data_IF_148324674262
#
_entry.id   IF_148324674262
#
_cell.length_a   1.000
_cell.length_b   1.000
_cell.length_c   1.000
_cell.angle_alpha   90.00
_cell.angle_beta   90.00
_cell.angle_gamma   90.00
#
_symmetry.space_group_name_H-M   'P 1'
#
loop_
_entity.id
_entity.type
_entity.pdbx_description
1 polymer ?
#
# COMPACT_ATOMS: atom_id res chain seq x y z
N UNK A 1 8.65 -37.96 -7.36
CA UNK A 1 9.33 -37.13 -6.26
C UNK A 1 8.92 -35.68 -6.24
N UNK A 2 8.02 -34.98 -5.49
CA UNK A 2 7.36 -34.16 -5.13
C UNK A 2 7.56 -32.86 -5.93
N UNK A 3 6.57 -32.20 -6.33
CA UNK A 3 6.46 -30.68 -7.08
C UNK A 3 6.08 -30.05 -5.90
N UNK A 4 6.85 -29.09 -5.86
CA UNK A 4 6.35 -27.59 -4.89
C UNK A 4 6.38 -27.36 -3.43
N UNK A 5 7.94 -27.98 -2.96
CA UNK A 5 8.09 -27.89 -2.08
C UNK A 5 8.40 -26.22 -1.87
N UNK A 6 7.83 -25.18 -2.08
CA UNK A 6 7.63 -23.83 -1.81
C UNK A 6 8.71 -23.55 -0.12
N UNK A 7 9.81 -23.71 -0.19
CA UNK A 7 10.36 -22.83 0.83
C UNK A 7 10.13 -21.73 1.76
N UNK A 8 9.25 -21.50 2.40
CA UNK A 8 9.03 -20.62 2.54
C UNK A 8 9.48 -20.11 3.94
N UNK A 9 9.94 -18.70 4.03
CA UNK A 9 11.12 -18.40 4.63
C UNK A 9 10.38 -18.60 6.40
N UNK A 10 10.94 -18.99 7.30
CA UNK A 10 9.82 -18.81 8.46
C UNK A 10 9.49 -17.31 9.15
N UNK A 11 8.88 -16.54 8.77
CA UNK A 11 8.75 -15.40 9.23
C UNK A 11 7.87 -15.05 10.67
N UNK A 12 8.48 -14.42 11.35
CA UNK A 12 7.16 -14.04 12.48
C UNK A 12 5.83 -13.90 12.38
N UNK A 13 4.71 -14.47 13.09
CA UNK A 13 3.49 -14.20 12.95
C UNK A 13 3.18 -12.02 12.76
N UNK A 14 2.78 -11.72 12.44
CA UNK A 14 1.99 -10.20 12.50
C UNK A 14 1.14 -9.99 12.59
N UNK A 15 0.33 -9.02 13.54
CA UNK A 15 -1.42 -8.75 13.28
C UNK A 15 -1.55 -8.52 11.63
N UNK A 16 -2.40 -8.58 11.27
CA UNK A 16 -3.24 -8.08 10.03
C UNK A 16 -3.39 -6.55 10.30
N UNK A 17 -3.05 -5.91 9.32
CA UNK A 17 -3.38 -4.66 8.97
C UNK A 17 -4.96 -4.27 8.80
N UNK A 18 -5.42 -5.19 8.40
CA UNK A 18 -7.17 -4.93 8.57
C UNK A 18 -7.77 -5.65 9.30
N UNK A 19 -7.83 -6.62 10.13
CA UNK A 19 -8.31 -6.87 11.42
C UNK A 19 -8.01 -7.22 12.70
N UNK A 20 -6.40 -6.99 12.83
CA UNK A 20 -5.59 -7.14 13.85
C UNK A 20 -5.37 -8.85 14.48
N UNK A 21 -5.91 -9.78 13.50
CA UNK A 21 -5.62 -11.23 14.01
C UNK A 21 -4.36 -11.38 13.65
N UNK A 22 -3.88 -13.08 14.10
CA UNK A 22 -2.49 -13.18 13.64
C UNK A 22 -2.60 -13.34 12.03
N UNK A 23 -1.05 -13.45 11.69
CA UNK A 23 -0.93 -13.60 9.89
C UNK A 23 -1.08 -14.91 9.82
N UNK A 24 -1.66 -15.28 8.84
CA UNK A 24 -0.80 -16.50 8.52
C UNK A 24 -0.06 -16.56 7.24
N UNK A 25 1.01 -17.69 7.08
CA UNK A 25 1.99 -17.98 6.46
C UNK A 25 2.01 -17.46 4.92
N UNK A 26 0.75 -18.35 4.30
CA UNK A 26 0.51 -18.53 2.92
C UNK A 26 -0.30 -16.74 2.42
N UNK A 27 -0.96 -16.12 3.72
CA UNK A 27 -1.51 -14.95 3.43
C UNK A 27 -0.58 -13.76 3.89
N UNK A 28 0.58 -13.71 4.62
CA UNK A 28 1.18 -13.22 5.33
C UNK A 28 1.66 -11.55 4.33
N UNK A 29 1.68 -10.40 4.77
CA UNK A 29 1.18 -10.32 6.27
C UNK A 29 -0.12 -10.47 7.20
N UNK A 30 -1.07 -10.60 5.86
CA UNK A 30 -2.74 -10.85 6.05
C UNK A 30 -2.93 -12.21 6.86
N UNK A 31 -4.50 -12.31 7.58
CA UNK A 31 -4.95 -13.47 8.23
C UNK A 31 -5.43 -14.32 7.25
N UNK A 32 -6.06 -13.58 6.04
CA UNK A 32 -6.65 -14.66 5.27
C UNK A 32 -6.53 -13.62 3.65
N UNK A 33 -7.13 -14.45 2.40
CA UNK A 33 -7.08 -14.09 1.34
C UNK A 33 -8.02 -12.74 1.43
N UNK A 34 -9.32 -12.91 1.72
CA UNK A 34 -10.41 -12.01 2.05
C UNK A 34 -9.46 -10.42 2.63
N UNK A 35 -8.55 -10.77 3.75
CA UNK A 35 -8.11 -9.25 4.13
C UNK A 35 -7.55 -8.41 3.42
N UNK A 36 -6.36 -9.82 2.33
CA UNK A 36 -5.46 -8.85 1.03
C UNK A 36 -6.83 -8.37 -0.03
N UNK A 37 -8.04 -8.64 -0.14
CA UNK A 37 -8.20 -8.19 -1.32
C UNK A 37 -8.80 -6.85 -0.28
N UNK A 38 -9.70 -6.93 0.58
CA UNK A 38 -9.96 -5.71 1.23
C UNK A 38 -8.81 -4.27 1.10
N UNK A 39 -7.69 -5.15 1.65
CA UNK A 39 -6.50 -3.91 1.58
C UNK A 39 -6.44 -3.60 0.09
N UNK A 40 -5.97 -4.50 -1.24
CA UNK A 40 -5.77 -4.41 -2.45
C UNK A 40 -7.17 -2.79 -2.92
N UNK A 41 -9.05 -3.14 -2.73
CA UNK A 41 -9.57 -2.29 -2.70
C UNK A 41 -9.37 -1.10 -1.87
N UNK A 42 -9.05 -0.54 -1.09
CA UNK A 42 -8.18 0.48 -0.21
C UNK A 42 -7.48 1.39 -0.94
N UNK A 43 -6.43 0.42 -1.60
CA UNK A 43 -5.36 0.96 -2.82
C UNK A 43 -6.08 1.79 -3.88
N UNK A 44 -7.02 0.73 -4.84
CA UNK A 44 -8.12 1.10 -5.77
C UNK A 44 -8.51 2.06 -5.21
N UNK A 45 -9.15 2.58 -4.37
CA UNK A 45 -10.32 3.59 -4.17
C UNK A 45 -9.19 4.93 -3.31
N UNK A 46 -8.18 4.72 -3.47
CA UNK A 46 -6.88 6.13 -3.66
C UNK A 46 -6.76 6.55 -1.44
N UNK A 47 -7.86 5.45 -0.85
CA UNK A 47 -7.69 5.80 0.84
C UNK A 47 -6.20 5.89 1.62
N UNK A 48 -5.15 5.90 0.34
CA UNK A 48 -3.76 5.64 1.92
C UNK A 48 -3.25 6.98 1.01
N UNK A 49 -3.26 7.86 1.79
CA UNK A 49 -2.85 9.36 1.71
C UNK A 49 -1.35 9.49 2.96
N UNK A 50 -0.48 9.73 2.25
CA UNK A 50 0.94 10.44 2.71
C UNK A 50 0.21 12.00 3.52
N UNK A 51 0.38 12.13 4.53
CA UNK A 51 0.18 13.37 5.12
C UNK A 51 1.43 14.86 5.35
N UNK A 52 1.13 15.67 4.57
CA UNK A 52 1.71 16.24 4.34
C UNK A 52 2.60 16.94 5.60
N UNK A 53 3.85 17.43 5.23
CA UNK A 53 4.63 18.17 6.70
C UNK A 53 4.20 19.56 6.25
N UNK A 54 3.51 19.72 7.39
CA UNK A 54 2.97 21.23 8.28
C UNK A 54 3.87 22.26 7.74
N UNK A 55 3.96 22.66 6.51
CA UNK A 55 4.68 24.05 5.96
C UNK A 55 5.42 24.05 4.52
N UNK A 56 4.79 22.92 3.52
CA UNK A 56 5.43 22.90 2.31
C UNK A 56 4.02 22.67 1.74
N UNK A 57 3.72 23.82 1.05
CA UNK A 57 2.35 23.82 -0.31
C UNK A 57 2.94 22.44 -1.65
N UNK A 58 2.43 21.55 -1.30
CA UNK A 58 2.56 20.46 -2.68
C UNK A 58 2.18 21.04 -4.22
N UNK A 59 3.29 21.52 -4.60
CA UNK A 59 3.61 22.02 -6.10
C UNK A 59 3.30 20.96 -6.99
N UNK A 60 2.16 20.06 -7.11
CA UNK A 60 2.55 19.07 -7.48
C UNK A 60 1.43 18.83 -8.73
N UNK A 61 0.40 19.58 -9.08
CA UNK A 61 -0.30 19.37 -10.51
C UNK A 61 -1.05 20.86 -11.27
N UNK A 62 -0.71 21.46 -11.45
CA UNK A 62 -0.71 22.98 -11.77
C UNK A 62 0.27 23.08 -13.31
N UNK A 63 -0.92 23.46 -14.32
CA UNK A 63 -0.32 23.60 -15.36
C UNK A 63 0.48 24.98 -15.20
N UNK A 64 1.35 25.09 -15.44
CA UNK A 64 2.81 26.36 -15.35
C UNK A 64 2.37 27.68 -16.60
N UNK A 65 1.71 28.81 -16.13
CA UNK A 65 1.20 29.45 -17.71
C UNK A 65 2.75 29.90 -18.31
N UNK A 66 2.58 30.15 -19.25
CA UNK A 66 3.40 30.66 -20.85
C UNK A 66 3.81 31.64 -19.85
N UNK A 67 5.24 32.14 -19.83
CA UNK A 67 5.68 33.19 -19.83
C UNK A 67 5.35 34.39 -21.41
N UNK A 68 4.37 35.06 -21.46
CA UNK A 68 4.26 36.30 -22.24
C UNK A 68 5.40 37.04 -22.26
N UNK A 69 6.16 37.05 -23.34
CA UNK A 69 6.71 38.50 -23.95
C UNK A 69 5.68 39.29 -24.16
N UNK A 70 6.36 40.62 -23.69
CA UNK A 70 6.01 42.01 -23.85
C UNK A 70 7.08 42.98 -23.16
N UNK A 71 7.75 44.08 -22.94
CA UNK A 71 7.87 44.94 -24.54
C UNK A 71 9.00 46.16 -23.83
#
# INVERSE_FOLDING_TARGET
MSLDDKVTPLRPKRPCPECGKPSSREHYPFCSARCKDIDLNRWLKGAYVIPGRDGEEDDEDSPKPDPKDEG
#
